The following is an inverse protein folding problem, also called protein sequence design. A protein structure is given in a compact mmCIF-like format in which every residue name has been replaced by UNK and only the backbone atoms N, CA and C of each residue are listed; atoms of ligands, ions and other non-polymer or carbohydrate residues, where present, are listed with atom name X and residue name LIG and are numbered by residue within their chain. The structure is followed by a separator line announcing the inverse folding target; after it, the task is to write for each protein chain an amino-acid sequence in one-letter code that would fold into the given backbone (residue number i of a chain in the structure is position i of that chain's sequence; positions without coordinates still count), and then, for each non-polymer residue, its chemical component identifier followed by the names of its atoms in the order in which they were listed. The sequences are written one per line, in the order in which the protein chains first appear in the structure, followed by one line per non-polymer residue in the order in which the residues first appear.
data_IF_885743464201
#
_entry.id   IF_885743464201
#
_cell.length_a   1.000
_cell.length_b   1.000
_cell.length_c   1.000
_cell.angle_alpha   90.00
_cell.angle_beta   90.00
_cell.angle_gamma   90.00
#
_symmetry.space_group_name_H-M   'P 1'
#
loop_
_entity.id
_entity.type
_entity.pdbx_description
1 polymer ?
#
# COMPACT_ATOMS: atom_id res chain seq x y z
N UNK A 1 12.47 -10.34 -9.12
CA UNK A 1 12.67 -10.62 -7.82
C UNK A 1 11.98 -9.52 -6.91
N UNK A 2 12.26 -8.26 -6.99
CA UNK A 2 11.58 -7.35 -5.68
C UNK A 2 10.13 -7.67 -5.87
N UNK A 3 9.67 -7.43 -6.81
CA UNK A 3 8.10 -7.83 -6.64
C UNK A 3 7.48 -8.94 -6.50
N UNK A 4 8.25 -10.00 -7.00
CA UNK A 4 8.29 -11.31 -6.54
C UNK A 4 8.27 -11.61 -5.53
N UNK A 5 9.23 -11.36 -4.39
CA UNK A 5 8.88 -11.23 -3.29
C UNK A 5 8.37 -10.57 -2.09
N UNK A 6 8.16 -9.42 -2.97
CA UNK A 6 7.01 -8.88 -1.92
C UNK A 6 5.45 -10.14 -2.18
N UNK A 7 5.12 -10.33 -3.60
CA UNK A 7 4.15 -11.10 -3.35
C UNK A 7 4.13 -12.34 -2.81
N UNK A 8 5.51 -12.90 -2.58
CA UNK A 8 5.48 -14.38 -2.31
C UNK A 8 5.53 -14.26 -0.48
N UNK A 9 5.91 -13.06 -0.11
CA UNK A 9 5.59 -12.68 0.99
C UNK A 9 4.21 -12.32 1.46
N UNK A 10 3.15 -11.71 0.78
CA UNK A 10 2.40 -11.25 0.75
C UNK A 10 0.97 -12.83 0.89
N UNK A 11 1.42 -13.67 -0.12
CA UNK A 11 0.60 -14.68 -0.12
C UNK A 11 0.83 -16.04 0.76
N UNK A 12 2.51 -16.28 1.38
CA UNK A 12 2.65 -16.58 2.85
C UNK A 12 1.96 -15.83 4.11
N UNK A 13 1.58 -14.99 4.04
CA UNK A 13 0.85 -14.67 5.25
C UNK A 13 -0.35 -14.53 5.77
N UNK A 14 -1.21 -15.10 4.02
CA UNK A 14 -2.47 -15.35 4.59
C UNK A 14 -3.43 -13.89 4.68
N UNK A 15 -2.57 -13.15 4.08
CA UNK A 15 -3.30 -11.53 4.32
C UNK A 15 -4.92 -11.44 3.92
N UNK A 16 -5.82 -11.16 4.98
CA UNK A 16 -7.27 -11.62 5.03
C UNK A 16 -7.43 -9.75 4.16
N UNK A 17 -8.64 -9.57 3.55
CA UNK A 17 -9.26 -8.50 3.01
C UNK A 17 -8.98 -7.52 4.08
N UNK A 18 -9.85 -7.58 4.73
CA UNK A 18 -9.61 -6.22 6.14
C UNK A 18 -8.47 -5.89 6.47
N UNK A 19 -7.26 -6.28 6.41
CA UNK A 19 -5.88 -6.64 6.65
C UNK A 19 -5.12 -5.92 4.77
N UNK A 20 -5.56 -6.06 4.51
CA UNK A 20 -5.80 -5.62 2.62
C UNK A 20 -6.15 -3.85 2.76
N UNK A 21 -7.17 -3.82 3.37
CA UNK A 21 -7.95 -2.58 3.44
C UNK A 21 -6.78 -1.75 4.41
N UNK A 22 -6.52 -1.93 5.18
CA UNK A 22 -5.78 -1.53 6.33
C UNK A 22 -4.54 -1.13 6.12
N UNK A 23 -3.84 -2.13 5.32
CA UNK A 23 -2.54 -1.73 4.81
C UNK A 23 -2.05 -0.64 3.92
N UNK A 24 -3.91 -0.79 2.56
CA UNK A 24 -4.11 -0.08 1.51
C UNK A 24 -4.32 1.64 2.29
N UNK A 25 -5.08 1.57 3.03
CA UNK A 25 -4.94 2.98 4.04
C UNK A 25 -3.78 3.45 4.47
N UNK A 26 -2.50 2.47 5.35
CA UNK A 26 -1.45 3.03 5.59
C UNK A 26 -0.34 3.61 4.51
N UNK A 27 -0.54 2.89 3.49
CA UNK A 27 0.53 3.46 1.89
C UNK A 27 -0.37 5.03 1.87
N UNK A 28 -1.78 4.88 1.60
CA UNK A 28 -2.35 6.11 0.77
C UNK A 28 -1.91 7.25 1.74
N UNK A 29 -2.28 7.22 2.87
CA UNK A 29 -2.01 8.49 4.05
C UNK A 29 -1.03 8.27 4.50
N UNK A 30 0.50 8.84 3.73
CA UNK A 30 1.71 8.93 3.46
C UNK A 30 1.97 10.66 3.85
N UNK A 31 2.46 10.85 5.44
CA UNK A 31 2.17 12.55 5.66
C UNK A 31 3.71 12.71 4.90
N UNK A 32 4.71 11.92 4.86
CA UNK A 32 6.08 12.34 4.71
C UNK A 32 6.25 12.52 2.96
N UNK A 33 4.90 12.45 2.21
CA UNK A 33 5.21 13.03 0.63
C UNK A 33 5.26 14.80 0.45
N UNK A 34 6.29 14.72 -0.42
CA UNK A 34 6.50 16.91 -0.62
C UNK A 34 5.20 16.93 -1.29
N UNK A 35 5.00 18.51 -1.21
CA UNK A 35 3.73 19.13 -1.51
C UNK A 35 2.86 19.18 -0.97
N UNK A 36 2.52 18.05 0.09
CA UNK A 36 1.31 17.99 1.22
C UNK A 36 1.04 19.26 1.87
N UNK A 37 -0.16 19.92 1.57
CA UNK A 37 -1.24 21.19 2.62
C UNK A 37 -1.37 20.79 3.91
N UNK A 38 -1.85 19.19 3.93
CA UNK A 38 -2.57 18.83 5.41
C UNK A 38 -1.73 17.49 5.88
N UNK A 39 -1.16 17.76 6.14
CA UNK A 39 0.05 16.68 6.67
C UNK A 39 -0.21 16.33 7.85
N UNK A 40 -0.71 16.82 8.78
CA UNK A 40 -1.10 16.24 10.28
C UNK A 40 -2.24 15.73 10.16
N UNK A 41 -3.34 16.09 9.12
CA UNK A 41 -4.62 15.67 9.26
C UNK A 41 -4.25 14.09 8.14
N UNK A 42 -3.12 14.43 7.57
CA UNK A 42 -2.88 13.02 6.75
C UNK A 42 -2.14 12.05 7.87
N UNK A 43 -1.57 12.21 8.65
CA UNK A 43 -0.96 11.26 10.13
C UNK A 43 -1.86 11.05 10.44
N UNK A 44 -2.75 11.68 11.11
CA UNK A 44 -4.50 11.04 11.74
C UNK A 44 -4.81 10.25 11.18
N UNK A 45 -5.18 10.11 10.05
CA UNK A 45 -5.49 9.06 8.94
C UNK A 45 -4.66 7.67 8.83
N UNK A 46 -3.20 7.88 8.93
CA UNK A 46 -2.18 6.76 8.54
C UNK A 46 -1.89 6.08 9.92
N UNK A 47 -2.45 6.91 11.16
CA UNK A 47 -2.65 6.67 12.65
C UNK A 47 -3.81 5.48 12.61
N UNK A 48 -5.06 5.99 12.41
CA UNK A 48 -6.25 5.18 12.17
C UNK A 48 -6.14 3.47 11.46
N UNK A 49 -5.39 3.73 10.15
CA UNK A 49 -5.11 2.73 9.52
C UNK A 49 -4.28 1.63 10.36
N UNK A 50 -2.95 2.58 10.76
CA UNK A 50 -2.04 1.71 11.78
C UNK A 50 -3.29 0.66 12.87
N UNK A 51 -3.80 1.77 13.72
CA UNK A 51 -4.19 1.35 14.83
C UNK A 51 -5.77 0.11 14.76
N UNK A 52 -6.52 0.86 13.24
CA UNK A 52 -7.55 -0.32 12.83
C UNK A 52 -6.74 -1.91 12.50
N UNK A 53 -5.69 -1.89 11.70
CA UNK A 53 -4.89 -2.69 11.66
C UNK A 53 -4.53 -3.73 13.06
N UNK A 54 -3.43 -3.19 13.74
CA UNK A 54 -3.25 -3.48 15.18
C UNK A 54 -4.43 -4.32 15.86
N UNK A 55 -5.41 -3.59 15.84
CA UNK A 55 -6.73 -4.14 16.66
C UNK A 55 -7.27 -5.32 16.07
N UNK A 56 -7.51 -5.57 14.80
CA UNK A 56 -7.84 -6.46 14.11
C UNK A 56 -6.51 -8.06 13.96
N UNK A 57 -5.57 -7.54 13.77
CA UNK A 57 -4.62 -8.34 14.39
C UNK A 57 -4.48 -9.63 15.94
N UNK A 58 -4.69 -8.31 16.56
CA UNK A 58 -5.04 -8.35 18.32
C UNK A 58 -6.59 -9.38 18.09
N UNK A 59 -7.26 -9.07 17.50
CA UNK A 59 -8.68 -9.82 17.73
C UNK A 59 -8.78 -11.14 17.19
N UNK A 60 -8.17 -11.46 15.95
CA UNK A 60 -8.55 -13.05 14.73
C UNK A 60 -7.25 -13.65 15.27
N UNK A 61 -6.32 -13.43 15.10
CA UNK A 61 -4.72 -13.42 15.08
C UNK A 61 -4.19 -13.52 16.72
N UNK A 62 -4.61 -14.22 17.80
CA UNK A 62 -4.81 -14.29 19.16
C UNK A 62 -3.38 -14.78 19.74
N UNK A 63 -2.92 -15.82 19.02
CA UNK A 63 -1.54 -16.45 18.79
C UNK A 63 -0.22 -16.17 17.93
N UNK A 64 -0.52 -15.46 17.57
CA UNK A 64 0.62 -15.07 16.35
C UNK A 64 0.89 -13.40 16.86
N UNK A 65 1.45 -13.23 17.89
CA UNK A 65 1.82 -11.59 18.17
C UNK A 65 3.16 -11.24 17.28
N UNK A 66 3.62 -11.57 16.50
CA UNK A 66 4.55 -11.09 15.21
C UNK A 66 3.59 -11.22 14.02
N UNK A 67 2.24 -11.30 13.78
CA UNK A 67 1.61 -10.89 12.89
C UNK A 67 1.89 -9.18 12.33
N UNK A 68 1.67 -8.71 13.28
CA UNK A 68 1.61 -7.20 12.97
C UNK A 68 2.70 -6.82 12.48
N UNK A 69 3.68 -7.56 12.62
CA UNK A 69 5.36 -7.17 12.47
C UNK A 69 5.81 -7.26 11.30
N UNK A 70 4.84 -8.50 10.92
CA UNK A 70 5.34 -9.39 9.57
C UNK A 70 4.42 -8.41 8.57
N UNK A 71 3.40 -7.86 8.37
CA UNK A 71 2.51 -7.30 7.65
C UNK A 71 3.25 -5.95 8.26
N UNK A 72 4.33 -5.16 8.36
CA UNK A 72 4.69 -4.59 8.50
C UNK A 72 6.22 -4.19 7.53
N UNK A 73 6.68 -5.41 7.80
CA UNK A 73 7.77 -5.90 6.65
C UNK A 73 7.07 -5.99 5.42
N UNK A 74 5.97 -6.30 5.11
CA UNK A 74 5.19 -6.19 4.05
C UNK A 74 4.92 -5.03 3.30
N UNK A 75 5.13 -3.54 4.25
CA UNK A 75 5.10 -2.61 3.77
C UNK A 75 5.96 -1.85 3.26
N UNK A 76 7.18 -2.57 4.36
CA UNK A 76 9.11 -2.22 3.60
C UNK A 76 9.38 -2.69 2.26
N UNK A 77 8.88 -3.57 2.05
CA UNK A 77 9.18 -4.85 0.36
C UNK A 77 8.32 -3.58 -0.32
N UNK A 78 7.23 -3.38 -0.25
CA UNK A 78 6.67 -2.53 -1.34
C UNK A 78 7.31 -1.26 -1.67
N UNK A 79 7.50 -0.59 -0.30
CA UNK A 79 8.08 0.29 -0.47
C UNK A 79 9.20 0.77 -1.18
N UNK A 80 9.99 -0.84 -1.48
CA UNK A 80 11.58 -0.98 -2.13
C UNK A 80 11.52 -0.71 -3.50
N UNK A 81 10.23 -0.89 -4.40
CA UNK A 81 9.70 -1.65 -5.50
C UNK A 81 9.74 -0.23 -5.82
N UNK A 82 10.27 0.02 -7.12
CA UNK A 82 10.22 1.48 -8.24
C UNK A 82 9.00 1.28 -8.95
N UNK A 83 7.99 2.20 -8.67
CA UNK A 83 7.11 2.42 -9.75
C UNK A 83 7.01 2.51 -11.10
N UNK A 84 8.13 2.94 -11.40
CA UNK A 84 8.49 3.06 -13.05
C UNK A 84 8.75 1.91 -13.31
N UNK A 85 9.27 0.69 -12.52
CA UNK A 85 9.25 -0.86 -12.96
C UNK A 85 8.08 -1.67 -13.22
N UNK A 86 7.31 -0.91 -12.71
CA UNK A 86 5.98 -1.51 -12.19
C UNK A 86 5.06 -1.01 -13.44
N UNK A 87 5.27 0.63 -13.70
CA UNK A 87 4.47 0.58 -15.12
C UNK A 87 5.72 0.24 -16.79
N UNK A 88 6.47 -0.10 -16.49
CA UNK A 88 7.17 -0.44 -17.48
C UNK A 88 6.71 -1.87 -17.78
N UNK A 89 6.91 -2.84 -17.27
CA UNK A 89 6.75 -4.37 -17.13
C UNK A 89 4.96 -4.67 -17.07
N UNK A 90 4.19 -3.56 -16.65
CA UNK A 90 2.42 -4.09 -16.65
C UNK A 90 1.72 -2.79 -17.31
N UNK A 91 2.08 -2.29 -17.55
CA UNK A 91 1.09 -0.97 -18.34
C UNK A 91 1.79 -0.28 -19.71
N UNK A 92 3.26 -0.50 -20.03
CA UNK A 92 3.41 -0.13 -21.02
C UNK A 92 3.08 -1.01 -22.43
N UNK A 93 3.33 -2.43 -22.46
CA UNK A 93 2.57 -2.95 -23.54
C UNK A 93 1.49 -2.85 -23.63
N UNK A 94 0.52 -2.22 -22.77
CA UNK A 94 -0.88 -1.48 -22.76
C UNK A 94 -1.32 -0.35 -23.47
N UNK A 95 -0.62 0.44 -22.93
CA UNK A 95 -0.92 1.88 -23.07
C UNK A 95 0.42 2.54 -23.85
N UNK A 96 1.06 1.78 -24.49
CA UNK A 96 2.47 2.52 -25.07
C UNK A 96 3.51 4.09 -24.49
N UNK A 97 3.23 4.68 -25.00
CA UNK A 97 3.97 5.80 -24.83
C UNK A 97 3.00 6.92 -23.47
N UNK A 98 2.18 6.28 -23.24
CA UNK A 98 1.27 7.35 -22.05
C UNK A 98 1.45 7.21 -21.07
N UNK A 99 1.89 8.70 -20.33
CA UNK A 99 2.18 8.77 -18.99
C UNK A 99 0.86 8.39 -18.02
N UNK A 100 1.88 7.58 -16.91
CA UNK A 100 1.13 6.81 -15.74
C UNK A 100 0.44 8.24 -15.25
N UNK A 101 1.32 9.29 -14.78
CA UNK A 101 0.87 10.31 -13.95
C UNK A 101 -0.74 11.28 -15.17
N UNK A 102 -0.42 11.28 -16.11
CA UNK A 102 -1.78 11.86 -16.68
C UNK A 102 -2.82 10.53 -16.41
N UNK A 103 -2.55 9.38 -17.03
CA UNK A 103 -3.40 8.53 -16.48
C UNK A 103 -4.06 8.29 -15.37
N UNK A 104 -3.59 8.65 -14.30
CA UNK A 104 -4.12 8.47 -12.88
C UNK A 104 -4.89 10.27 -12.64
N UNK A 105 -4.80 10.99 -13.17
CA UNK A 105 -4.95 12.61 -13.34
C UNK A 105 -6.36 11.91 -14.17
N UNK A 106 -6.79 11.78 -15.41
CA UNK A 106 -8.01 11.34 -15.44
C UNK A 106 -8.99 10.45 -15.01
N UNK A 107 -8.15 9.49 -14.66
CA UNK A 107 -9.01 8.35 -13.69
C UNK A 107 -9.21 9.33 -12.08
N UNK A 108 -9.04 9.81 -11.56
CA UNK A 108 -9.39 10.48 -10.74
C UNK A 108 -10.21 11.73 -10.58
N UNK A 109 -10.38 12.50 -12.12
CA UNK A 109 -11.15 13.66 -12.62
C UNK A 109 -12.25 13.03 -13.42
N UNK A 110 -12.32 11.85 -13.89
CA UNK A 110 -13.07 10.98 -14.91
C UNK A 110 -14.90 10.69 -14.09
N UNK A 111 -13.89 10.44 -12.98
CA UNK A 111 -15.06 9.33 -12.13
C UNK A 111 -15.92 10.74 -11.30
N UNK A 112 -15.78 11.77 -11.26
CA UNK A 112 -16.55 12.68 -10.31
C UNK A 112 -17.63 13.31 -11.59
#
# INVERSE_FOLDING_TARGET
QAIEGFLAKCWSLDISTKEYAYLKGTVLFNPDLPGLQCTQYIEGLQKEAQQALNEHVRLIHRGDEARFAKLNVVLSLLRSINANVIAELFFRPIIGAVNMDDMLLEMLCAKL
#
